data_IF_831867432244
#
_entry.id   IF_831867432244
#
_cell.length_a   1.000
_cell.length_b   1.000
_cell.length_c   1.000
_cell.angle_alpha   90.00
_cell.angle_beta   90.00
_cell.angle_gamma   90.00
#
_symmetry.space_group_name_H-M   'P 1'
#
loop_
_entity.id
_entity.type
_entity.pdbx_description
1 polymer ?
#
# COMPACT_ATOMS: atom_id res chain seq x y z
N UNK A 1 8.43 2.16 2.96
CA UNK A 1 9.04 0.62 2.56
C UNK A 1 8.15 -0.27 2.23
N UNK A 2 7.23 -0.89 3.34
CA UNK A 2 6.68 -1.78 3.43
C UNK A 2 5.60 -1.88 1.92
N UNK A 3 4.98 -0.94 1.65
CA UNK A 3 4.36 -0.58 0.73
C UNK A 3 5.04 -0.72 -1.02
N UNK A 4 6.20 -0.60 -0.73
CA UNK A 4 7.15 -0.80 -1.55
C UNK A 4 7.65 -2.42 -2.17
N UNK A 5 7.68 -2.83 -0.98
CA UNK A 5 7.38 -4.69 -1.36
C UNK A 5 6.41 -4.98 -1.61
N UNK A 6 5.01 -4.70 -1.60
CA UNK A 6 3.86 -5.10 -1.92
C UNK A 6 4.04 -5.31 -3.37
N UNK A 7 4.43 -3.96 -3.35
CA UNK A 7 4.20 -3.24 -5.47
C UNK A 7 5.37 -3.89 -6.00
N UNK A 8 6.19 -4.52 -5.65
CA UNK A 8 7.25 -5.58 -6.50
C UNK A 8 6.36 -6.42 -6.85
N UNK A 9 5.68 -7.38 -5.41
CA UNK A 9 5.33 -8.70 -5.76
C UNK A 9 4.08 -8.37 -6.55
N UNK A 10 3.20 -7.14 -6.39
CA UNK A 10 2.05 -6.78 -7.28
C UNK A 10 2.18 -7.04 -9.06
N UNK A 11 3.55 -6.21 -9.23
CA UNK A 11 3.70 -5.99 -10.51
C UNK A 11 4.39 -7.46 -11.05
N UNK A 12 5.02 -7.91 -10.45
CA UNK A 12 5.35 -9.31 -10.89
C UNK A 12 4.40 -10.00 -10.90
N UNK A 13 3.38 -10.24 -10.35
CA UNK A 13 2.20 -11.64 -10.52
C UNK A 13 1.29 -10.82 -11.63
N UNK A 14 1.16 -9.74 -11.50
CA UNK A 14 0.57 -9.49 -12.48
C UNK A 14 0.78 -9.79 -14.08
N UNK A 15 2.18 -9.44 -13.83
CA UNK A 15 2.75 -9.79 -15.23
C UNK A 15 3.30 -10.99 -15.81
N UNK A 16 3.42 -11.63 -14.77
CA UNK A 16 3.71 -12.96 -14.64
C UNK A 16 2.27 -13.72 -15.27
N UNK A 17 1.13 -13.88 -14.92
CA UNK A 17 0.06 -13.92 -14.65
C UNK A 17 -0.07 -13.69 -16.58
N UNK A 18 -0.12 -12.91 -17.07
CA UNK A 18 -0.13 -12.79 -19.04
C UNK A 18 0.85 -12.92 -19.44
N UNK A 19 2.10 -13.25 -19.42
CA UNK A 19 3.56 -13.47 -19.89
C UNK A 19 3.44 -14.94 -20.11
N UNK A 20 2.88 -15.72 -18.88
CA UNK A 20 3.03 -17.06 -19.11
C UNK A 20 2.16 -17.89 -19.61
N UNK A 21 0.97 -17.20 -20.33
CA UNK A 21 -0.05 -17.41 -21.17
C UNK A 21 0.78 -17.87 -23.24
N UNK A 22 1.98 -16.48 -22.93
CA UNK A 22 2.59 -16.60 -24.10
C UNK A 22 4.19 -16.72 -24.38
N UNK A 23 4.44 -17.19 -23.39
CA UNK A 23 6.08 -17.45 -22.85
C UNK A 23 5.75 -18.93 -21.99
N UNK A 24 7.36 -19.57 -22.13
CA UNK A 24 7.47 -20.83 -21.02
C UNK A 24 6.99 -20.21 -19.62
N UNK A 25 6.48 -21.10 -18.82
CA UNK A 25 6.58 -20.76 -17.33
C UNK A 25 7.78 -20.78 -16.65
N UNK A 26 7.92 -19.15 -15.93
CA UNK A 26 8.87 -18.74 -15.04
C UNK A 26 8.53 -18.53 -13.89
N UNK A 27 9.05 -18.65 -12.79
CA UNK A 27 8.88 -18.59 -11.17
C UNK A 27 8.82 -16.87 -11.41
N UNK A 28 8.20 -16.50 -10.46
CA UNK A 28 7.71 -15.09 -9.78
C UNK A 28 9.11 -14.48 -9.59
N UNK A 29 9.75 -15.06 -9.08
CA UNK A 29 10.82 -14.19 -8.52
C UNK A 29 11.93 -13.78 -9.79
N UNK A 30 11.76 -14.60 -11.12
CA UNK A 30 12.32 -14.26 -12.90
C UNK A 30 11.90 -12.88 -12.76
N UNK A 31 10.00 -12.87 -12.68
CA UNK A 31 9.42 -11.39 -13.21
C UNK A 31 9.99 -10.24 -12.20
N UNK A 32 10.37 -10.45 -10.81
CA UNK A 32 10.94 -9.79 -9.89
C UNK A 32 12.11 -8.92 -10.33
N UNK A 33 13.24 -10.14 -10.44
CA UNK A 33 14.68 -9.76 -11.14
C UNK A 33 14.46 -8.89 -12.29
N UNK A 34 13.18 -9.33 -13.39
CA UNK A 34 13.41 -8.57 -14.52
C UNK A 34 12.82 -6.94 -14.33
N UNK A 35 12.21 -6.64 -12.97
CA UNK A 35 11.28 -5.50 -12.92
C UNK A 35 12.66 -5.04 -11.73
N UNK A 36 13.60 -5.12 -11.13
CA UNK A 36 14.37 -4.75 -10.21
C UNK A 36 15.16 -3.84 -10.91
N UNK A 37 15.90 -3.39 -12.05
CA UNK A 37 16.41 -2.57 -12.87
C UNK A 37 15.63 -1.48 -13.36
N UNK A 38 14.29 -1.67 -13.78
CA UNK A 38 13.36 -0.59 -13.75
C UNK A 38 13.19 -0.02 -12.43
N UNK A 39 12.94 -0.82 -11.68
CA UNK A 39 12.70 0.02 -10.24
C UNK A 39 14.05 1.13 -10.02
N UNK A 40 15.04 0.69 -10.00
CA UNK A 40 15.88 1.24 -9.21
C UNK A 40 16.20 2.32 -10.78
N UNK A 41 16.04 2.26 -11.60
CA UNK A 41 15.73 3.66 -12.73
C UNK A 41 14.59 4.35 -12.03
N UNK A 42 13.82 4.23 -11.92
CA UNK A 42 12.57 4.69 -11.83
C UNK A 42 13.12 5.46 -10.13
N UNK A 43 13.26 5.19 -9.40
CA UNK A 43 13.36 5.75 -7.68
C UNK A 43 15.01 6.37 -8.16
N UNK A 44 15.56 6.79 -9.41
CA UNK A 44 16.65 7.97 -9.26
C UNK A 44 16.05 8.92 -9.49
N UNK A 45 14.74 9.05 -10.06
CA UNK A 45 14.19 10.65 -10.36
C UNK A 45 14.10 11.29 -8.89
N UNK A 46 14.90 12.60 -8.70
CA UNK A 46 14.52 12.83 -7.64
C UNK A 46 13.65 14.24 -7.69
N UNK A 47 13.18 14.51 -8.38
CA UNK A 47 12.06 15.85 -8.21
C UNK A 47 10.36 14.80 -8.12
N UNK A 48 9.81 15.22 -7.21
CA UNK A 48 8.52 14.46 -7.02
C UNK A 48 7.22 15.46 -7.70
N UNK A 49 7.80 16.39 -8.30
CA UNK A 49 7.15 17.24 -9.35
C UNK A 49 7.10 16.75 -10.69
N UNK A 50 8.10 16.34 -10.85
CA UNK A 50 8.35 15.20 -12.30
C UNK A 50 7.47 14.47 -11.99
N UNK A 51 7.33 13.73 -11.49
CA UNK A 51 6.69 12.11 -10.63
C UNK A 51 5.05 12.32 -11.09
N UNK A 52 4.43 13.89 -10.57
CA UNK A 52 3.24 14.25 -10.57
C UNK A 52 2.27 14.05 -11.57
N UNK A 53 2.67 14.30 -12.82
CA UNK A 53 2.24 14.08 -14.15
C UNK A 53 1.65 12.99 -14.49
N UNK A 54 3.14 11.65 -14.42
CA UNK A 54 3.11 10.09 -14.60
C UNK A 54 2.05 9.71 -13.91
N UNK A 55 2.17 9.96 -11.92
CA UNK A 55 0.97 9.74 -11.37
C UNK A 55 -0.21 10.19 -11.62
N UNK A 56 -0.47 10.82 -11.64
CA UNK A 56 -1.64 11.62 -12.56
C UNK A 56 -2.31 10.70 -13.83
N UNK A 57 -1.47 10.31 -14.89
CA UNK A 57 -1.87 9.40 -15.82
C UNK A 57 -2.02 7.84 -15.65
N UNK A 58 -1.37 7.36 -13.95
CA UNK A 58 -1.27 6.25 -13.73
C UNK A 58 -2.62 5.77 -13.19
N UNK A 59 -2.79 7.23 -12.08
CA UNK A 59 -4.53 7.39 -11.40
C UNK A 59 -5.72 7.06 -12.27
N UNK A 60 -5.64 7.88 -13.59
CA UNK A 60 -6.39 7.62 -14.92
C UNK A 60 -6.52 6.42 -14.94
N UNK A 61 -5.13 5.25 -15.67
CA UNK A 61 -5.15 4.01 -15.61
C UNK A 61 -5.58 3.35 -14.85
N UNK A 62 -5.34 3.56 -13.72
CA UNK A 62 -5.86 2.80 -12.51
C UNK A 62 -7.63 2.74 -12.61
N UNK A 63 -8.27 3.98 -12.42
CA UNK A 63 -9.67 4.25 -12.63
C UNK A 63 -9.95 3.56 -13.46
N UNK A 64 -9.74 3.64 -15.21
CA UNK A 64 -9.98 2.87 -16.19
C UNK A 64 -10.38 1.34 -15.45
N UNK A 65 -8.81 0.51 -15.38
CA UNK A 65 -8.53 -0.62 -14.44
C UNK A 65 -10.11 -1.11 -13.99
N UNK A 66 -10.31 -0.28 -12.76
CA UNK A 66 -11.35 -0.64 -12.04
C UNK A 66 -12.86 -0.72 -12.57
N UNK A 67 -12.94 0.39 -13.26
CA UNK A 67 -14.18 0.24 -14.23
C UNK A 67 -14.20 -0.96 -15.65
N UNK A 68 -12.88 -1.56 -16.09
CA UNK A 68 -12.90 -3.07 -16.20
C UNK A 68 -12.94 -4.00 -15.91
N UNK A 69 -12.51 -3.68 -14.46
CA UNK A 69 -12.50 -5.28 -13.34
C UNK A 69 -14.12 -5.10 -12.87
N UNK A 70 -14.80 -3.95 -12.70
CA UNK A 70 -16.36 -3.86 -12.43
C UNK A 70 -16.86 -4.66 -13.36
N UNK A 71 -16.73 -4.48 -14.55
CA UNK A 71 -17.33 -4.81 -15.85
C UNK A 71 -17.51 -6.51 -15.68
N UNK A 72 -15.92 -6.68 -15.96
CA UNK A 72 -15.75 -8.75 -15.03
C UNK A 72 -16.94 -9.11 -14.03
N UNK A 73 -16.88 -8.49 -12.88
CA UNK A 73 -17.27 -8.76 -11.84
C UNK A 73 -18.72 -8.77 -12.05
N UNK A 74 -19.56 -7.96 -12.75
CA UNK A 74 -20.51 -7.98 -13.18
C UNK A 74 -21.61 -8.50 -13.95
N UNK A 75 -20.82 -8.80 -14.72
CA UNK A 75 -21.21 -9.88 -16.26
C UNK A 75 -20.70 -11.25 -15.60
N UNK A 76 -20.01 -11.76 -14.73
CA UNK A 76 -19.96 -12.68 -14.19
C UNK A 76 -21.64 -13.21 -12.91
N UNK A 77 -21.92 -12.50 -12.67
CA UNK A 77 -23.61 -12.57 -11.86
C UNK A 77 -23.15 -12.47 -10.38
N UNK A 78 -22.81 -11.73 -9.64
CA UNK A 78 -22.80 -11.38 -8.48
C UNK A 78 -23.67 -12.58 -7.67
N UNK A 79 -23.78 -13.13 -7.21
CA UNK A 79 -24.63 -13.80 -5.78
C UNK A 79 -24.47 -13.66 -4.83
N UNK A 80 -25.41 -14.08 -3.77
CA UNK A 80 -25.50 -14.22 -2.67
C UNK A 80 -25.59 -15.94 -2.79
N UNK A 81 -26.09 -16.53 -3.59
CA UNK A 81 -25.94 -18.09 -3.35
C UNK A 81 -24.34 -18.84 -2.94
N UNK A 82 -24.41 -19.53 -1.84
CA UNK A 82 -23.69 -20.42 -1.24
C UNK A 82 -22.04 -19.47 -0.76
N UNK A 83 -22.54 -17.75 -0.28
CA UNK A 83 -21.78 -16.86 0.26
C UNK A 83 -22.05 -16.94 1.95
N UNK A 84 -20.69 -16.88 2.58
CA UNK A 84 -20.54 -16.72 4.13
C UNK A 84 -20.85 -15.17 4.53
N UNK A 85 -22.17 -14.81 5.20
CA UNK A 85 -22.86 -13.41 5.44
C UNK A 85 -21.25 -12.67 6.34
N UNK A 86 -20.92 -13.47 7.41
CA UNK A 86 -20.05 -13.66 9.01
C UNK A 86 -18.70 -14.04 8.29
N UNK A 87 -17.71 -13.51 7.99
CA UNK A 87 -16.43 -14.65 8.22
C UNK A 87 -16.31 -14.80 9.68
N UNK A 88 -15.22 -15.90 9.15
CA UNK A 88 -14.64 -16.70 10.51
C UNK A 88 -13.33 -15.49 11.47
N UNK A 89 -14.05 -15.44 12.49
CA UNK A 89 -13.28 -14.45 13.81
C UNK A 89 -11.96 -14.82 13.76
N UNK A 90 -11.06 -15.99 13.25
CA UNK A 90 -9.62 -16.44 13.13
C UNK A 90 -9.54 -15.24 11.72
N UNK A 91 -9.92 -14.75 10.89
CA UNK A 91 -9.66 -13.99 9.70
C UNK A 91 -9.78 -12.45 10.27
N UNK A 92 -10.31 -12.26 11.35
CA UNK A 92 -10.16 -10.51 11.94
C UNK A 92 -9.31 -9.92 11.85
N UNK A 93 -8.22 -10.66 12.58
CA UNK A 93 -7.03 -9.51 12.57
C UNK A 93 -6.28 -9.50 11.16
N UNK A 94 -6.59 -10.41 10.19
CA UNK A 94 -5.78 -10.47 8.56
C UNK A 94 -7.01 -9.72 7.97
N UNK A 95 -7.99 -9.26 8.09
CA UNK A 95 -8.91 -8.38 7.24
C UNK A 95 -8.25 -7.16 8.01
N UNK A 96 -8.74 -7.15 9.22
CA UNK A 96 -7.86 -5.30 9.73
C UNK A 96 -6.72 -5.16 9.57
N UNK A 97 -5.55 -5.74 9.14
CA UNK A 97 -4.09 -5.81 8.34
C UNK A 97 -4.63 -5.51 7.46
N UNK A 98 -5.03 -6.12 6.51
CA UNK A 98 -5.64 -5.31 5.09
C UNK A 98 -5.98 -4.08 4.95
N UNK A 99 -6.97 -3.76 5.82
CA UNK A 99 -8.21 -2.78 5.88
C UNK A 99 -7.12 -1.60 6.39
N UNK A 100 -6.57 -1.79 7.51
CA UNK A 100 -5.07 -0.70 7.46
C UNK A 100 -4.17 -0.80 6.57
N UNK A 101 -3.33 -1.15 5.73
CA UNK A 101 -2.67 -1.15 4.63
C UNK A 101 -3.39 -0.64 3.51
N UNK A 102 -4.44 -1.03 3.00
CA UNK A 102 -5.51 -0.37 2.11
C UNK A 102 -5.87 1.28 2.48
N UNK A 103 -5.49 1.73 3.78
CA UNK A 103 -5.89 3.02 3.88
C UNK A 103 -4.44 3.97 4.16
N UNK A 104 -3.51 3.31 4.23
CA UNK A 104 -2.02 3.61 4.58
C UNK A 104 -2.18 5.23 3.40
N UNK A 105 -1.63 6.72 4.07
CA UNK A 105 -1.34 7.71 2.88
C UNK A 105 -0.19 8.77 4.12
N UNK A 106 -0.31 8.22 5.76
CA UNK A 106 0.39 8.72 6.34
C UNK A 106 1.73 9.15 5.68
N UNK A 107 2.49 8.23 5.38
CA UNK A 107 4.03 8.57 4.97
C UNK A 107 3.77 9.95 4.27
N UNK A 108 2.78 9.98 2.89
CA UNK A 108 2.90 10.66 1.97
C UNK A 108 2.02 11.72 2.36
N UNK A 109 1.25 12.49 3.51
CA UNK A 109 0.32 13.34 3.59
C UNK A 109 1.47 14.60 3.60
N UNK A 110 2.17 14.17 4.70
CA UNK A 110 2.79 15.74 5.37
C UNK A 110 3.63 16.02 4.01
N UNK A 111 4.50 15.41 3.00
CA UNK A 111 5.25 16.21 1.96
C UNK A 111 4.11 16.49 1.03
N UNK A 112 3.34 15.71 0.43
CA UNK A 112 2.19 16.43 -0.45
C UNK A 112 1.50 17.73 -0.32
N UNK A 113 1.02 17.68 1.37
CA UNK A 113 0.39 18.84 2.04
C UNK A 113 1.58 20.51 1.70
N UNK A 114 2.71 20.09 1.75
CA UNK A 114 4.12 21.32 1.65
C UNK A 114 4.23 21.38 0.07
N UNK A 115 4.24 20.16 -0.37
CA UNK A 115 4.02 20.78 -1.98
C UNK A 115 2.71 21.16 -2.83
N UNK A 116 1.40 21.50 -1.65
CA UNK A 116 0.23 22.28 -2.79
C UNK A 116 0.34 23.31 -2.78
N UNK A 117 0.18 24.17 -4.07
CA UNK A 117 0.05 25.73 -4.29
C UNK A 117 -0.90 25.98 -2.72
N UNK A 118 -1.74 25.55 -2.12
CA UNK A 118 -2.83 25.79 -1.02
C UNK A 118 -2.84 24.79 -0.10
N UNK A 119 -1.60 24.90 0.54
CA UNK A 119 -1.69 23.86 1.66
C UNK A 119 -2.95 23.68 2.40
N UNK A 120 -3.07 25.24 3.16
CA UNK A 120 -4.64 25.42 3.79
C UNK A 120 -5.85 24.62 3.59
N UNK A 121 -5.84 24.34 2.19
CA UNK A 121 -7.16 23.62 1.46
C UNK A 121 -7.22 21.87 2.16
N UNK A 122 -5.88 21.11 2.21
CA UNK A 122 -5.41 19.77 2.71
C UNK A 122 -6.48 19.37 4.09
N UNK A 123 -6.73 20.05 4.86
CA UNK A 123 -7.10 19.03 6.06
C UNK A 123 -8.69 19.78 6.31
N UNK A 124 -9.28 20.91 5.92
CA UNK A 124 -10.65 21.33 5.72
C UNK A 124 -11.86 19.89 5.76
N UNK A 125 -12.88 20.19 6.19
CA UNK A 125 -13.76 18.98 6.22
C UNK A 125 -14.19 18.86 4.80
N UNK A 126 -14.54 19.37 4.10
CA UNK A 126 -14.60 19.28 2.42
C UNK A 126 -12.72 19.35 1.72
N UNK A 127 -11.66 19.15 2.45
CA UNK A 127 -10.39 19.44 2.04
C UNK A 127 -9.98 18.43 1.05
N UNK A 128 -9.14 18.03 0.45
CA UNK A 128 -8.44 17.69 -0.28
C UNK A 128 -8.58 15.84 0.16
N UNK A 129 -7.94 15.91 1.08
CA UNK A 129 -7.78 14.58 2.34
C UNK A 129 -8.93 14.22 2.43
N UNK A 130 -10.32 14.67 3.16
CA UNK A 130 -10.91 14.01 3.55
C UNK A 130 -11.91 13.43 2.11
N UNK A 131 -12.10 14.20 1.00
CA UNK A 131 -12.96 13.91 -0.36
C UNK A 131 -12.18 12.63 -0.53
N UNK A 132 -10.80 12.94 -0.84
CA UNK A 132 -10.03 11.39 -1.37
C UNK A 132 -10.36 10.64 -0.36
N UNK A 133 -10.37 10.72 0.51
CA UNK A 133 -10.14 9.50 1.53
C UNK A 133 -12.16 8.25 1.71
N UNK A 134 -13.10 9.65 1.35
CA UNK A 134 -14.00 9.30 1.16
C UNK A 134 -14.33 8.43 0.06
N UNK A 135 -14.06 8.91 -1.53
CA UNK A 135 -13.73 8.66 -2.61
C UNK A 135 -13.32 6.83 -2.23
N UNK A 136 -12.10 7.10 -2.09
CA UNK A 136 -11.26 5.54 -1.63
C UNK A 136 -12.16 4.47 -0.95
N UNK A 137 -13.08 4.87 0.09
CA UNK A 137 -13.42 3.88 1.11
C UNK A 137 -15.07 3.22 0.33
N UNK A 138 -15.50 4.52 -0.42
CA UNK A 138 -16.41 4.26 -0.93
C UNK A 138 -16.09 2.56 -2.40
N UNK A 139 -15.32 3.40 -2.65
CA UNK A 139 -14.72 2.40 -4.02
C UNK A 139 -14.14 1.19 -3.61
N UNK A 140 -13.33 0.88 -2.20
CA UNK A 140 -13.00 -0.34 -1.75
C UNK A 140 -14.15 -1.16 -1.20
N UNK A 141 -15.53 -0.50 -0.24
CA UNK A 141 -16.32 -1.06 -0.12
C UNK A 141 -17.25 -1.81 -1.13
N UNK A 142 -17.38 -1.23 -2.61
CA UNK A 142 -17.87 -1.28 -3.76
C UNK A 142 -17.38 -2.96 -4.01
N UNK A 143 -16.22 -2.55 -4.54
CA UNK A 143 -15.00 -3.45 -5.18
C UNK A 143 -15.61 -5.06 -4.32
N UNK A 144 -14.87 -4.86 -3.24
CA UNK A 144 -14.80 -6.16 -2.53
C UNK A 144 -16.64 -6.89 -2.04
N UNK A 145 -17.04 -6.13 -2.22
CA UNK A 145 -18.63 -6.43 -1.85
C UNK A 145 -18.81 -7.39 -2.98
N UNK A 146 -18.55 -6.62 -4.08
CA UNK A 146 -18.83 -7.22 -5.61
C UNK A 146 -18.13 -8.67 -5.77
N UNK A 147 -16.66 -8.00 -5.68
CA UNK A 147 -15.72 -9.19 -5.99
C UNK A 147 -16.42 -10.54 -4.95
N UNK A 148 -16.54 -10.01 -3.38
CA UNK A 148 -16.46 -11.81 -2.65
C UNK A 148 -18.14 -12.20 -3.44
N UNK A 149 -19.24 -10.98 -3.65
CA UNK A 149 -20.02 -11.92 -4.30
C UNK A 149 -20.14 -13.08 -5.75
N UNK A 150 -19.06 -12.27 -6.59
CA UNK A 150 -18.58 -13.03 -7.50
C UNK A 150 -18.15 -14.44 -7.66
N UNK A 151 -16.44 -13.94 -6.54
CA UNK A 151 -15.64 -15.16 -6.74
C UNK A 151 -15.85 -16.09 -4.86
N UNK A 152 -16.28 -15.46 -3.61
CA UNK A 152 -16.81 -16.36 -2.55
C UNK A 152 -14.94 -16.61 -2.13
N UNK A 153 -15.01 -17.96 -2.23
CA UNK A 153 -13.40 -18.56 -1.15
C UNK A 153 -12.63 -18.61 -2.25
N UNK A 154 -12.78 -18.72 -3.70
CA UNK A 154 -12.10 -19.04 -5.05
C UNK A 154 -11.18 -17.33 -5.40
N UNK A 155 -11.68 -16.44 -4.51
CA UNK A 155 -10.94 -14.79 -4.68
C UNK A 155 -8.84 -14.93 -4.42
N UNK A 156 -8.49 -15.03 -5.10
CA UNK A 156 -6.60 -14.76 -5.24
C UNK A 156 -6.64 -13.20 -4.09
N UNK A 157 -5.33 -13.19 -4.14
CA UNK A 157 -4.61 -12.48 -3.47
C UNK A 157 -5.12 -10.70 -3.86
N UNK A 158 -5.52 -11.12 -4.93
CA UNK A 158 -6.00 -9.27 -5.58
C UNK A 158 -6.72 -10.19 -6.65
N UNK A 159 -7.87 -9.27 -7.12
CA UNK A 159 -8.98 -9.13 -7.68
C UNK A 159 -8.71 -9.49 -9.20
N UNK A 160 -7.12 -8.71 -9.81
CA UNK A 160 -6.97 -9.18 -10.57
C UNK A 160 -6.23 -10.16 -11.44
N UNK A 161 -6.03 -10.80 -10.37
CA UNK A 161 -5.73 -12.45 -10.62
C UNK A 161 -6.56 -13.27 -11.03
N UNK A 162 -7.67 -13.36 -10.19
CA UNK A 162 -9.41 -13.58 -11.10
C UNK A 162 -9.33 -13.31 -12.41
N UNK A 163 -9.50 -12.25 -13.11
CA UNK A 163 -9.90 -12.22 -14.07
C UNK A 163 -9.48 -13.15 -15.14
N UNK A 164 -10.23 -13.12 -16.35
CA UNK A 164 -10.11 -14.85 -17.25
C UNK A 164 -8.77 -14.38 -17.94
N UNK A 165 -7.72 -15.37 -17.84
CA UNK A 165 -6.13 -15.43 -18.73
C UNK A 165 -6.70 -15.18 -19.79
N UNK A 166 -7.03 -15.90 -20.80
CA UNK A 166 -7.27 -15.79 -22.07
C UNK A 166 -7.68 -14.68 -23.34
N UNK A 167 -8.84 -14.07 -22.07
CA UNK A 167 -9.32 -12.27 -22.60
C UNK A 167 -8.10 -11.47 -22.93
N UNK A 168 -7.98 -10.83 -24.08
CA UNK A 168 -7.00 -9.50 -23.64
C UNK A 168 -7.56 -8.83 -23.28
N UNK A 169 -8.34 -8.52 -23.08
CA UNK A 169 -9.28 -7.04 -22.27
C UNK A 169 -8.81 -7.10 -20.54
N UNK A 170 -9.13 -8.63 -20.17
CA UNK A 170 -8.22 -8.90 -19.01
C UNK A 170 -6.84 -8.78 -18.92
N UNK A 171 -6.10 -9.03 -19.85
CA UNK A 171 -4.87 -9.13 -20.12
C UNK A 171 -4.05 -7.45 -20.41
N UNK A 172 -4.71 -6.95 -20.74
CA UNK A 172 -4.63 -5.34 -20.60
C UNK A 172 -4.85 -4.98 -19.89
N UNK A 173 -5.82 -4.98 -18.55
CA UNK A 173 -6.17 -4.47 -17.49
C UNK A 173 -4.75 -5.04 -16.30
N UNK A 174 -4.12 -6.40 -16.29
CA UNK A 174 -3.55 -7.14 -15.76
C UNK A 174 -1.82 -5.84 -16.02
N UNK A 175 -1.72 -5.62 -17.18
CA UNK A 175 -0.16 -4.92 -17.65
C UNK A 175 -0.60 -3.97 -17.08
N UNK A 176 -1.91 -3.34 -17.48
CA UNK A 176 -2.28 -1.31 -17.52
C UNK A 176 -2.02 -1.11 -15.75
N UNK A 177 -2.43 -2.02 -15.17
CA UNK A 177 -2.31 -1.82 -13.58
C UNK A 177 -1.08 -2.00 -12.95
N UNK A 178 -0.34 -3.19 -13.48
CA UNK A 178 1.28 -3.30 -13.39
C UNK A 178 2.38 -2.16 -13.53
N UNK A 179 1.35 -1.26 -15.08
CA UNK A 179 2.68 0.01 -15.18
C UNK A 179 2.34 0.97 -14.17
N UNK A 180 0.57 1.51 -13.29
CA UNK A 180 0.44 2.25 -13.47
C UNK A 180 1.65 1.83 -11.61
N UNK A 181 1.16 1.15 -10.88
CA UNK A 181 1.78 0.76 -9.66
C UNK A 181 3.11 1.16 -10.08
N UNK A 182 4.11 0.17 -11.22
CA UNK A 182 5.47 0.25 -11.53
C UNK A 182 5.67 2.04 -11.30
N UNK A 183 4.63 3.04 -11.97
CA UNK A 183 4.91 4.57 -11.77
C UNK A 183 4.90 4.98 -10.07
N UNK A 184 3.76 4.75 -9.50
CA UNK A 184 3.69 4.80 -8.03
C UNK A 184 4.60 4.58 -7.16
N UNK A 185 5.15 3.37 -7.62
CA UNK A 185 6.28 3.23 -6.68
C UNK A 185 7.02 3.87 -6.19
N UNK A 186 8.11 4.67 -7.71
CA UNK A 186 8.38 6.07 -7.47
C UNK A 186 8.36 6.78 -6.33
N UNK A 187 7.07 7.34 -6.74
CA UNK A 187 6.42 8.21 -6.12
C UNK A 187 6.19 7.63 -4.22
N UNK A 188 6.11 6.36 -3.59
CA UNK A 188 6.45 5.70 -2.57
C UNK A 188 7.72 5.55 -2.07
N UNK A 189 8.58 5.18 -2.69
CA UNK A 189 9.87 5.13 -2.22
C UNK A 189 10.22 6.54 -2.67
N UNK A 190 10.06 7.43 -2.55
CA UNK A 190 10.64 8.96 -2.93
C UNK A 190 10.54 9.44 -0.96
N UNK A 191 9.38 9.17 -0.48
CA UNK A 191 9.08 9.74 0.92
C UNK A 191 10.22 8.56 1.87
N UNK A 192 10.82 7.25 1.40
CA UNK A 192 11.64 7.03 2.30
C UNK A 192 12.57 6.87 1.90
N UNK A 193 12.99 7.85 0.44
CA UNK A 193 14.91 8.42 0.43
C UNK A 193 14.67 9.74 0.91
N UNK A 194 13.59 11.04 0.96
CA UNK A 194 13.62 11.92 1.53
C UNK A 194 14.00 11.83 2.65
N UNK A 195 13.07 10.83 3.59
CA UNK A 195 13.58 10.76 5.45
C UNK A 195 14.92 10.40 5.58
N UNK A 196 15.37 9.32 4.42
CA UNK A 196 16.63 9.02 4.71
C UNK A 196 18.04 9.89 4.28
N UNK A 197 17.92 10.45 3.03
CA UNK A 197 18.59 11.30 2.42
C UNK A 197 18.77 12.51 2.94
N UNK A 198 17.80 13.42 2.88
CA UNK A 198 17.15 14.55 3.38
C UNK A 198 17.18 14.63 4.69
N UNK A 199 16.78 14.17 5.67
CA UNK A 199 16.70 14.47 7.17
C UNK A 199 17.96 13.29 7.80
N UNK A 200 18.66 12.43 7.28
CA UNK A 200 19.78 12.01 8.17
C UNK A 200 21.30 12.04 7.07
N UNK A 201 21.56 11.36 6.06
CA UNK A 201 22.84 11.33 5.48
C UNK A 201 23.01 12.68 4.85
N UNK A 202 22.13 12.78 4.50
CA UNK A 202 22.65 14.61 3.28
C UNK A 202 23.06 15.57 4.20
N UNK A 203 22.80 16.30 5.51
CA UNK A 203 23.51 16.79 6.11
C UNK A 203 24.99 16.64 6.84
N UNK A 204 24.58 15.03 6.79
CA UNK A 204 26.35 14.35 7.29
C UNK A 204 27.36 14.24 6.29
N UNK A 205 26.81 14.43 5.04
CA UNK A 205 27.80 14.07 4.31
C UNK A 205 27.88 15.49 3.45
N UNK A 206 27.48 16.52 3.62
CA UNK A 206 27.81 17.66 3.13
C UNK A 206 29.07 18.25 2.79
N UNK A 207 30.19 17.81 3.29
CA UNK A 207 31.02 18.09 3.07
C UNK A 207 31.94 16.92 1.79
N UNK A 208 31.32 16.36 1.66
CA UNK A 208 31.25 15.38 1.10
C UNK A 208 31.53 15.38 -0.83
N UNK A 209 32.82 15.63 -1.17
CA UNK A 209 32.73 16.15 -3.14
C UNK A 209 31.90 14.93 -3.67
N UNK A 210 31.83 13.53 -2.96
CA UNK A 210 30.74 12.77 -3.67
C UNK A 210 29.23 12.54 -3.19
N UNK A 211 28.86 13.68 -2.98
CA UNK A 211 27.80 13.77 -1.80
C UNK A 211 26.05 13.21 -3.38
N UNK A 212 26.72 13.71 -4.25
CA UNK A 212 25.51 12.98 -5.40
C UNK A 212 25.64 11.27 -6.02
N UNK A 213 26.74 11.51 -5.82
CA UNK A 213 26.86 9.15 -6.23
C UNK A 213 26.12 8.47 -4.53
N UNK A 214 26.79 9.17 -3.32
CA UNK A 214 26.37 8.61 -1.77
C UNK A 214 24.36 9.02 -2.37
N UNK A 215 24.00 9.95 -2.78
CA UNK A 215 22.60 10.17 -2.95
C UNK A 215 21.77 8.68 -3.74
N UNK A 216 22.52 8.69 -4.74
CA UNK A 216 22.34 6.83 -5.96
C UNK A 216 22.21 5.91 -4.91
N UNK A 217 23.38 5.83 -4.45
CA UNK A 217 23.80 4.43 -3.83
C UNK A 217 22.31 4.71 -2.70
N UNK A 218 22.54 5.37 -2.24
CA UNK A 218 21.06 5.58 -0.93
C UNK A 218 19.87 4.54 -1.74
N UNK A 219 19.50 5.67 -2.47
CA UNK A 219 18.26 5.21 -3.50
C UNK A 219 18.59 3.83 -3.79
N UNK A 220 19.23 3.47 -4.40
CA UNK A 220 19.08 2.35 -4.81
C UNK A 220 19.77 0.85 -3.55
N UNK A 221 19.73 1.24 -2.85
CA UNK A 221 20.35 0.05 -1.56
C UNK A 221 18.66 -0.62 -1.22
N UNK A 222 18.16 1.37 -0.84
CA UNK A 222 16.60 1.11 -0.65
C UNK A 222 15.86 0.13 -1.12
N UNK A 223 15.84 0.20 -2.61
CA UNK A 223 15.18 -0.42 -3.82
C UNK A 223 15.34 -1.78 -3.36
N UNK A 224 16.76 -2.11 -2.70
CA UNK A 224 17.52 -3.75 -2.83
C UNK A 224 17.02 -4.22 -1.44
N UNK A 225 16.73 -3.65 -0.50
CA UNK A 225 16.29 -3.63 0.70
C UNK A 225 14.73 -3.94 0.54
N UNK A 226 14.08 -3.45 -0.37
CA UNK A 226 12.39 -3.38 -0.52
C UNK A 226 12.61 -4.89 -1.22
N UNK A 227 12.57 -5.09 -2.06
CA UNK A 227 13.45 -6.11 -3.64
C UNK A 227 13.62 -7.48 -2.44
N UNK A 228 14.67 -7.70 -1.51
CA UNK A 228 15.24 -8.75 -0.90
C UNK A 228 14.07 -9.09 0.33
N UNK A 229 13.13 -8.33 0.90
CA UNK A 229 12.05 -8.97 1.74
C UNK A 229 10.92 -9.05 0.53
N UNK A 230 11.18 -8.62 -0.36
CA UNK A 230 9.83 -8.75 -1.30
C UNK A 230 9.87 -10.54 -1.79
N UNK A 231 11.41 -10.81 -2.03
CA UNK A 231 11.41 -12.39 -2.65
C UNK A 231 11.29 -13.06 -1.47
N UNK A 232 11.58 -12.83 -0.46
CA UNK A 232 11.59 -13.56 0.47
C UNK A 232 10.24 -14.60 1.23
N UNK A 233 9.11 -13.11 1.20
CA UNK A 233 7.67 -13.78 0.80
C UNK A 233 6.74 -13.56 0.07
N UNK A 234 7.09 -14.07 -0.89
CA UNK A 234 5.71 -13.88 -2.67
C UNK A 234 4.73 -13.98 -2.22
N UNK A 235 4.28 -14.06 -0.89
CA UNK A 235 2.66 -14.28 -0.25
C UNK A 235 2.03 -12.89 -0.19
N UNK A 236 1.39 -12.05 -1.77
CA UNK A 236 0.98 -11.05 -1.38
C UNK A 236 0.02 -10.55 -0.77
N UNK A 237 -1.07 -11.33 -0.09
CA UNK A 237 -2.09 -11.06 1.20
C UNK A 237 -1.13 -10.87 1.98
N UNK A 238 -1.04 -12.03 2.16
CA UNK A 238 -0.18 -12.37 3.87
C UNK A 238 0.59 -10.93 4.25
N UNK A 239 1.28 -10.21 3.10
CA UNK A 239 2.63 -9.37 2.97
C UNK A 239 1.62 -8.18 3.51
N UNK A 240 0.65 -7.86 3.01
CA UNK A 240 0.12 -6.77 2.74
C UNK A 240 -0.58 -6.93 4.32
N UNK A 241 -1.25 -7.97 5.18
CA UNK A 241 -1.79 -7.90 5.96
C UNK A 241 -0.86 -7.52 7.30
N UNK A 242 0.38 -8.39 7.16
CA UNK A 242 1.68 -8.51 7.81
C UNK A 242 2.20 -7.01 7.81
N UNK A 243 2.19 -6.34 7.12
CA UNK A 243 2.58 -4.52 7.07
C UNK A 243 1.79 -3.65 7.52
N UNK A 244 0.67 -3.61 7.37
CA UNK A 244 -0.85 -3.31 7.79
C UNK A 244 -1.04 -3.76 9.31
N UNK A 245 -0.70 -4.29 9.95
CA UNK A 245 -0.87 -4.99 10.95
C UNK A 245 0.10 -4.47 11.72
N UNK A 246 1.08 -4.27 11.29
CA UNK A 246 2.65 -3.67 12.07
C UNK A 246 2.49 -2.39 11.76
N UNK A 247 2.53 -1.84 11.02
CA UNK A 247 3.57 -0.45 10.51
C UNK A 247 2.56 0.33 10.72
N UNK A 248 1.22 0.18 10.45
CA UNK A 248 0.21 1.04 10.43
C UNK A 248 -0.53 1.31 11.78
N UNK A 249 -0.98 0.35 12.40
CA UNK A 249 -1.54 -0.19 14.04
C UNK A 249 -0.28 0.75 14.83
N UNK A 250 0.88 0.65 14.69
CA UNK A 250 1.92 1.30 15.74
C UNK A 250 2.33 3.06 15.06
N UNK A 251 2.15 3.16 13.53
CA UNK A 251 3.22 4.71 13.21
C UNK A 251 1.46 5.25 12.30
N UNK A 252 0.55 4.68 12.35
CA UNK A 252 -0.49 5.66 12.15
C UNK A 252 -1.95 5.39 13.03
N UNK A 253 -1.71 4.89 14.36
CA UNK A 253 -2.58 4.82 15.48
C UNK A 253 -2.12 5.47 16.73
N UNK A 254 -1.35 4.45 17.08
CA UNK A 254 -0.49 4.12 18.85
C UNK A 254 -0.01 5.69 18.46
N UNK A 255 1.02 5.70 17.65
CA UNK A 255 2.05 7.18 17.62
C UNK A 255 1.63 8.30 17.70
N UNK A 256 0.55 8.69 16.87
CA UNK A 256 0.03 10.28 16.79
C UNK A 256 -1.56 10.27 17.85
N UNK A 257 -1.71 9.11 18.13
CA UNK A 257 -2.39 9.41 19.61
C UNK A 257 -1.61 9.62 20.56
N UNK A 258 -0.19 9.21 20.82
CA UNK A 258 0.60 9.25 21.91
C UNK A 258 1.58 10.79 21.84
N UNK A 259 1.49 11.60 20.31
CA UNK A 259 1.89 12.24 20.21
C UNK A 259 1.18 13.53 20.78
N UNK A 260 -0.73 12.98 20.26
CA UNK A 260 -1.56 14.52 20.82
C UNK A 260 -1.35 14.34 22.08
N UNK A 261 -1.47 13.15 22.85
CA UNK A 261 -1.53 13.04 24.65
C UNK A 261 -0.28 13.81 24.82
N UNK A 262 0.91 13.94 24.58
CA UNK A 262 1.91 14.48 25.05
C UNK A 262 1.80 15.79 24.47
N UNK A 263 1.41 16.26 23.43
CA UNK A 263 1.82 17.63 22.63
C UNK A 263 0.48 18.72 23.79
N UNK A 264 -0.58 18.21 23.73
CA UNK A 264 -1.85 18.67 24.74
C UNK A 264 -1.75 18.67 26.32
N UNK A 265 -0.75 17.52 26.81
CA UNK A 265 -0.81 17.29 27.82
C UNK A 265 -0.92 18.07 28.99
N UNK A 266 -0.14 19.60 28.57
CA UNK A 266 -0.25 20.97 29.40
C UNK A 266 -1.65 22.02 28.94
N UNK A 267 -1.81 21.65 27.77
CA UNK A 267 -2.88 22.42 27.66
C UNK A 267 -4.23 22.64 27.24
N UNK A 268 -4.59 21.46 27.92
CA UNK A 268 -6.42 21.16 27.82
C UNK A 268 -6.22 20.49 29.68
N UNK A 269 -7.48 21.36 29.99
CA UNK A 269 -7.89 20.99 31.13
C UNK A 269 -9.31 20.73 31.39
N UNK A 270 -9.73 20.19 32.45
CA UNK A 270 -11.12 19.76 33.25
C UNK A 270 -11.76 18.40 31.98
N UNK A 271 -12.99 18.72 31.48
CA UNK A 271 -13.59 17.62 30.61
C UNK A 271 -12.79 17.49 29.30
N UNK A 272 -12.32 18.27 28.60
CA UNK A 272 -11.76 18.02 27.31
C UNK A 272 -10.24 17.39 27.55
N UNK A 273 -9.78 17.59 28.37
CA UNK A 273 -8.17 16.75 29.35
C UNK A 273 -9.11 14.94 29.23
N UNK A 274 -10.17 14.73 29.85
CA UNK A 274 -10.09 13.34 30.15
C UNK A 274 -11.11 13.07 28.72
N UNK A 275 -11.69 13.50 27.74
CA UNK A 275 -12.00 13.02 26.88
C UNK A 275 -10.82 12.84 25.87
N UNK A 276 -10.47 13.93 25.91
CA UNK A 276 -8.63 13.27 24.82
C UNK A 276 -7.67 11.90 25.28
N UNK A 277 -7.70 11.78 26.41
CA UNK A 277 -7.05 10.85 27.35
C UNK A 277 -7.42 9.57 26.96
N UNK A 278 -8.94 9.80 27.17
CA UNK A 278 -9.64 8.08 26.85
C UNK A 278 -9.43 7.74 25.61
N UNK A 279 -9.88 8.59 24.62
CA UNK A 279 -10.01 8.47 23.51
C UNK A 279 -8.65 8.32 22.72
N UNK A 280 -7.61 9.03 23.39
CA UNK A 280 -6.36 8.55 22.47
C UNK A 280 -5.56 7.32 23.59
N UNK A 281 -5.95 6.96 24.65
CA UNK A 281 -5.72 5.89 25.70
C UNK A 281 -6.51 4.43 24.68
N UNK A 282 -7.99 4.63 24.26
CA UNK A 282 -8.55 3.63 23.17
C UNK A 282 -7.79 3.78 22.04
N UNK A 283 -7.50 4.27 21.21
CA UNK A 283 -6.59 4.51 19.69
C UNK A 283 -5.44 3.12 20.38
N UNK A 284 -4.96 3.89 21.42
CA UNK A 284 -3.44 3.11 21.88
C UNK A 284 -3.73 1.78 21.80
N UNK A 285 -4.00 1.23 22.98
CA UNK A 285 -5.00 -0.22 22.88
C UNK A 285 -5.08 -0.80 21.92
N UNK A 286 -5.87 -0.25 20.87
CA UNK A 286 -6.53 -0.91 19.70
C UNK A 286 -5.47 -0.90 19.17
N UNK A 287 -4.37 0.24 18.44
CA UNK A 287 -3.29 -0.30 17.80
C UNK A 287 -2.43 -1.83 18.81
N UNK A 288 -2.04 -1.31 19.56
CA UNK A 288 -1.09 -2.52 20.24
C UNK A 288 -2.09 -4.06 20.13
N UNK A 289 -3.13 -3.76 20.14
CA UNK A 289 -3.56 -5.42 20.23
C UNK A 289 -3.99 -5.57 18.79
N UNK A 290 -4.26 -4.45 17.45
CA UNK A 290 -3.97 -4.51 16.25
C UNK A 290 -2.47 -5.57 15.82
N UNK A 291 -1.56 -4.88 16.30
CA UNK A 291 -0.85 -4.97 16.02
C UNK A 291 -0.30 -6.66 16.56
N UNK A 292 -0.26 -7.04 17.44
CA UNK A 292 0.26 -7.66 18.27
C UNK A 292 -1.33 -9.05 17.68
N UNK A 293 -1.93 -9.02 17.34
CA UNK A 293 -3.15 -9.87 16.82
C UNK A 293 -2.58 -10.07 15.36
N UNK A 294 -2.82 -8.85 14.65
CA UNK A 294 -2.14 -9.49 13.10
C UNK A 294 -1.10 -9.77 12.82
N UNK A 295 0.27 -9.23 13.64
CA UNK A 295 1.24 -9.70 12.97
C UNK A 295 1.20 -11.06 13.32
N UNK A 296 0.82 -11.83 14.30
CA UNK A 296 0.85 -13.27 14.73
C UNK A 296 -0.03 -13.98 14.12
N UNK A 297 -0.92 -13.66 13.32
CA UNK A 297 -1.74 -14.41 12.53
C UNK A 297 -1.02 -14.06 11.50
N UNK A 298 -0.86 -13.49 10.86
CA UNK A 298 -0.03 -13.33 9.50
C UNK A 298 1.31 -13.48 9.32
N UNK A 299 2.00 -13.92 10.19
CA UNK A 299 2.88 -14.69 10.62
C UNK A 299 2.94 -16.20 10.89
N UNK A 300 1.84 -16.21 11.72
CA UNK A 300 1.79 -17.93 11.77
C UNK A 300 1.14 -18.59 10.12
N UNK A 301 0.68 -17.61 9.63
CA UNK A 301 -0.05 -18.31 8.12
C UNK A 301 0.76 -18.20 7.04
N UNK A 302 1.88 -17.11 7.44
CA UNK A 302 3.46 -17.65 6.27
C UNK A 302 4.21 -18.87 6.82
N UNK A 303 4.18 -18.69 7.79
CA UNK A 303 5.10 -19.83 8.57
C UNK A 303 4.13 -21.37 7.59
N UNK A 304 3.08 -21.04 8.02
CA UNK A 304 1.79 -22.37 7.23
C UNK A 304 2.57 -22.32 6.02
N UNK A 305 2.28 -21.08 4.87
CA UNK A 305 2.35 -21.49 3.51
C UNK A 305 3.68 -21.72 2.71
N UNK A 306 4.98 -21.73 3.90
CA UNK A 306 6.18 -21.92 3.65
C UNK A 306 6.61 -23.46 4.38
N UNK A 307 6.17 -23.53 4.88
CA UNK A 307 6.92 -25.36 5.72
C UNK A 307 6.20 -26.78 4.98
#
# INVERSE_FOLDING_TARGET
MGICCVYVVFIAANVQSVANIHIKEMGIEIYMLIFLIPLILINWIKDLKRLAPFSTAANAITLVSFGIILYYVITEKPSFDNKELVGKAENIPLFLGTVLFSLEAIGVIMPLENEMKTPKAFGGPLGVLNIGMGTIVFLYLGMGLLGYLTYGHAVEGTITLNLPKEDVLAQVVKVSLALAIFITYGLQCYVAVDITWNGYLGPKLEKNSKKVLWEYVTRTVLVLITFGIAVLVPALDLFISLFGAFCLSALGIAIPAAIETCTYWYSRSGASFYIMLIKNLALIIFGICGLFAGTYSSLRDIIKEFS
#
